data_IF_808079667645
#
_entry.id   IF_808079667645
#
_cell.length_a   1.000
_cell.length_b   1.000
_cell.length_c   1.000
_cell.angle_alpha   90.00
_cell.angle_beta   90.00
_cell.angle_gamma   90.00
#
_symmetry.space_group_name_H-M   'P 1'
#
loop_
_entity.id
_entity.type
_entity.pdbx_description
1 polymer ?
#
# COMPACT_ATOMS: atom_id res chain seq x y z
N UNK A 1 -56.03 10.83 50.31
CA UNK A 1 -55.30 9.94 48.81
C UNK A 1 -55.36 10.93 48.18
N UNK A 2 -54.18 11.89 47.40
CA UNK A 2 -54.11 12.13 46.16
C UNK A 2 -52.61 12.74 45.49
N UNK A 3 -51.57 10.84 45.60
CA UNK A 3 -50.55 11.47 45.30
C UNK A 3 -50.07 12.46 43.86
N UNK A 4 -48.87 13.37 44.42
CA UNK A 4 -48.34 14.37 43.73
C UNK A 4 -47.24 13.81 42.96
N UNK A 5 -47.46 13.68 41.52
CA UNK A 5 -46.15 13.58 40.85
C UNK A 5 -45.43 14.67 40.04
N UNK A 6 -44.48 14.71 40.26
CA UNK A 6 -44.09 15.97 39.68
C UNK A 6 -43.08 15.51 38.36
N UNK A 7 -43.58 15.31 37.44
CA UNK A 7 -42.75 15.17 36.02
C UNK A 7 -41.37 16.32 36.06
N UNK A 8 -39.93 15.77 36.26
CA UNK A 8 -38.73 16.22 36.01
C UNK A 8 -38.72 15.80 34.85
N UNK A 9 -38.67 16.53 33.94
CA UNK A 9 -38.41 16.42 32.08
C UNK A 9 -36.76 16.71 32.07
N UNK A 10 -35.86 15.53 32.23
CA UNK A 10 -34.35 15.19 32.23
C UNK A 10 -34.41 15.29 30.29
N UNK A 11 -33.79 16.31 29.84
CA UNK A 11 -33.36 16.44 28.58
C UNK A 11 -32.37 15.78 28.42
N UNK A 12 -32.26 14.41 27.75
CA UNK A 12 -30.67 13.70 27.54
C UNK A 12 -30.19 14.54 26.71
N UNK A 13 -29.05 14.51 26.42
CA UNK A 13 -28.68 15.57 25.32
C UNK A 13 -27.42 14.22 25.56
N UNK A 14 -27.64 13.07 24.23
CA UNK A 14 -26.84 11.73 24.14
C UNK A 14 -25.46 12.81 22.99
N UNK A 15 -24.78 13.12 23.86
CA UNK A 15 -23.38 13.28 23.53
C UNK A 15 -23.03 11.68 22.31
N UNK A 16 -22.78 11.82 21.43
CA UNK A 16 -22.07 10.91 20.40
C UNK A 16 -21.13 11.15 20.64
N UNK A 17 -20.10 10.62 21.50
CA UNK A 17 -18.42 10.52 21.04
C UNK A 17 -17.80 10.16 20.03
N UNK A 18 -18.35 10.48 18.40
CA UNK A 18 -17.11 10.08 17.65
C UNK A 18 -15.72 9.85 17.72
N UNK A 19 -15.54 8.80 18.50
CA UNK A 19 -13.94 8.07 18.72
C UNK A 19 -13.63 8.13 17.09
N UNK A 20 -12.79 8.92 16.36
CA UNK A 20 -12.88 8.96 15.16
C UNK A 20 -11.07 8.11 15.24
N UNK A 21 -11.41 6.65 14.52
CA UNK A 21 -9.94 5.90 14.35
C UNK A 21 -9.12 6.34 13.26
N UNK A 22 -8.68 7.26 13.69
CA UNK A 22 -7.85 8.16 12.50
C UNK A 22 -6.87 7.07 12.09
N UNK A 23 -6.91 5.79 10.81
CA UNK A 23 -5.88 4.69 10.45
C UNK A 23 -4.50 5.52 10.76
N UNK A 24 -3.75 5.09 11.27
CA UNK A 24 -2.24 5.19 11.33
C UNK A 24 -1.38 5.68 9.93
N UNK A 25 -0.80 6.39 10.11
CA UNK A 25 0.15 6.46 8.42
C UNK A 25 0.75 5.85 8.29
N UNK A 26 1.34 5.07 7.24
CA UNK A 26 2.35 4.23 6.76
C UNK A 26 3.48 5.50 7.03
N UNK A 27 4.83 4.70 7.06
CA UNK A 27 5.84 5.26 6.78
C UNK A 27 6.68 4.99 5.72
N UNK A 28 6.97 5.82 4.26
CA UNK A 28 8.00 5.04 3.68
C UNK A 28 9.12 4.41 4.19
N UNK A 29 9.77 5.00 4.75
CA UNK A 29 10.99 4.50 5.16
C UNK A 29 11.03 3.86 6.39
N UNK A 30 10.01 3.55 7.26
CA UNK A 30 9.92 2.93 8.67
C UNK A 30 9.23 1.59 7.82
N UNK A 31 8.15 1.22 7.22
CA UNK A 31 7.31 0.37 7.22
C UNK A 31 7.54 -0.25 5.73
N UNK A 32 7.47 0.42 4.46
CA UNK A 32 7.28 -0.43 3.08
C UNK A 32 8.91 -0.32 3.09
N UNK A 33 10.14 0.31 3.31
CA UNK A 33 11.07 0.13 2.63
C UNK A 33 12.17 -0.93 3.19
N UNK A 34 11.73 -1.59 4.37
CA UNK A 34 11.91 -2.81 4.78
C UNK A 34 11.61 -4.06 3.84
N UNK A 35 10.35 -4.09 3.54
CA UNK A 35 9.97 -4.67 2.87
C UNK A 35 10.34 -5.00 1.27
N UNK A 36 10.40 -4.18 0.84
CA UNK A 36 11.43 -3.78 -0.28
C UNK A 36 12.67 -4.03 -0.47
N UNK A 37 13.48 -3.62 0.89
CA UNK A 37 15.21 -4.50 0.47
C UNK A 37 15.07 -5.56 0.67
N UNK A 38 14.01 -6.51 1.83
CA UNK A 38 13.87 -7.68 2.07
C UNK A 38 14.01 -9.13 0.62
N UNK A 39 12.43 -7.96 0.04
CA UNK A 39 11.95 -9.51 -0.76
C UNK A 39 12.05 -8.46 -2.28
N UNK A 40 12.33 -7.32 -2.54
CA UNK A 40 12.19 -6.90 -3.95
C UNK A 40 14.00 -6.70 -4.72
N UNK A 41 14.59 -5.85 -3.79
CA UNK A 41 15.84 -5.30 -3.88
C UNK A 41 16.72 -6.07 -4.50
N UNK A 42 16.99 -7.35 -4.32
CA UNK A 42 18.11 -8.09 -4.87
C UNK A 42 17.74 -8.35 -6.61
N UNK A 43 16.72 -8.59 -7.18
CA UNK A 43 16.54 -8.35 -8.56
C UNK A 43 15.99 -7.27 -9.30
N UNK A 44 15.99 -6.08 -7.94
CA UNK A 44 15.10 -4.73 -8.81
C UNK A 44 15.90 -3.89 -8.03
N UNK A 45 17.49 -4.25 -8.22
CA UNK A 45 18.53 -3.39 -7.92
C UNK A 45 19.11 -3.01 -9.60
N UNK A 46 19.81 -1.78 -9.65
CA UNK A 46 20.21 -1.96 -11.43
C UNK A 46 21.44 -2.60 -11.32
N UNK A 47 20.95 -3.17 -13.26
CA UNK A 47 22.12 -4.47 -13.64
C UNK A 47 21.35 -6.05 -12.85
N UNK A 48 20.82 -6.14 -12.03
CA UNK A 48 19.96 -7.50 -11.36
C UNK A 48 18.76 -7.81 -12.39
N UNK A 49 18.47 -8.76 -12.44
CA UNK A 49 17.86 -9.52 -13.38
C UNK A 49 16.67 -8.86 -13.57
N UNK A 50 15.57 -8.64 -12.74
CA UNK A 50 14.50 -8.15 -12.84
C UNK A 50 14.42 -6.77 -12.96
N UNK A 51 15.56 -6.27 -12.81
CA UNK A 51 15.51 -4.91 -13.23
C UNK A 51 16.08 -4.93 -14.88
N UNK A 52 17.15 -6.14 -15.13
CA UNK A 52 17.24 -6.03 -16.95
C UNK A 52 16.12 -6.51 -17.71
N UNK A 53 14.99 -6.91 -16.95
CA UNK A 53 14.09 -7.21 -17.62
C UNK A 53 12.90 -6.25 -17.63
N UNK A 54 12.86 -5.57 -16.53
CA UNK A 54 11.34 -4.25 -16.20
C UNK A 54 12.05 -3.01 -16.95
N UNK A 55 13.19 -2.76 -16.01
CA UNK A 55 14.00 -1.30 -15.87
C UNK A 55 13.34 -0.60 -14.65
N UNK A 56 12.55 -1.32 -13.87
CA UNK A 56 12.01 -1.06 -12.73
C UNK A 56 13.15 -1.14 -11.39
N UNK A 57 13.55 -0.02 -10.98
CA UNK A 57 14.40 -0.25 -9.49
C UNK A 57 13.73 0.09 -8.20
N UNK A 58 13.59 -0.36 -7.37
CA UNK A 58 13.55 -0.68 -6.10
C UNK A 58 13.83 0.12 -5.21
N UNK A 59 15.24 0.36 -5.32
CA UNK A 59 16.38 1.15 -4.83
C UNK A 59 16.27 2.43 -4.41
N UNK A 60 15.12 3.60 -4.28
CA UNK A 60 14.83 4.65 -4.03
C UNK A 60 13.39 4.81 -3.99
N UNK A 61 12.86 5.84 -3.70
CA UNK A 61 11.37 6.52 -3.91
C UNK A 61 11.37 6.52 -5.01
N UNK A 62 11.95 7.60 -5.55
CA UNK A 62 11.74 8.33 -6.95
C UNK A 62 11.99 7.48 -8.08
N UNK A 63 12.62 6.46 -7.62
CA UNK A 63 12.88 5.40 -8.59
C UNK A 63 11.50 4.51 -9.11
N UNK A 64 11.23 4.02 -7.91
CA UNK A 64 10.33 3.30 -7.63
C UNK A 64 9.11 3.80 -8.08
N UNK A 65 8.96 5.01 -7.96
CA UNK A 65 7.89 5.86 -8.46
C UNK A 65 8.13 5.91 -9.85
N UNK A 66 8.70 6.31 -10.58
CA UNK A 66 9.19 6.33 -11.80
C UNK A 66 9.10 5.04 -12.55
N UNK A 67 8.83 4.02 -12.37
CA UNK A 67 8.40 2.55 -12.60
C UNK A 67 9.28 1.86 -13.39
N UNK A 68 8.93 1.53 -14.41
CA UNK A 68 9.55 0.84 -15.58
C UNK A 68 10.26 1.16 -16.58
N UNK A 69 11.27 0.83 -17.13
CA UNK A 69 11.86 1.07 -18.38
C UNK A 69 10.87 1.42 -19.54
N UNK A 70 10.84 3.05 -20.33
CA UNK A 70 9.99 2.71 -21.78
C UNK A 70 10.25 1.49 -22.15
N UNK A 71 9.03 0.91 -23.33
CA UNK A 71 9.25 0.17 -24.24
C UNK A 71 8.97 0.74 -25.49
N UNK A 72 9.37 0.07 -26.78
CA UNK A 72 9.20 0.57 -28.48
C UNK A 72 7.68 1.75 -28.30
N UNK A 73 7.89 2.66 -28.24
CA UNK A 73 7.08 3.66 -28.46
C UNK A 73 6.21 3.99 -27.17
N UNK A 74 6.36 3.33 -26.23
CA UNK A 74 5.27 3.57 -25.04
C UNK A 74 5.87 4.35 -23.73
N UNK A 75 4.85 4.76 -23.07
CA UNK A 75 5.78 5.48 -22.10
C UNK A 75 6.25 4.56 -20.88
N UNK A 76 6.79 5.16 -19.90
CA UNK A 76 7.23 4.25 -18.38
C UNK A 76 5.93 3.10 -18.34
N UNK A 77 5.92 1.82 -17.67
CA UNK A 77 4.91 1.52 -16.85
C UNK A 77 4.78 1.30 -15.24
N UNK A 78 3.91 1.98 -14.99
CA UNK A 78 3.74 2.91 -13.92
C UNK A 78 3.50 1.72 -12.89
N UNK A 79 3.93 1.35 -11.63
CA UNK A 79 4.33 0.15 -11.18
C UNK A 79 3.70 0.48 -9.83
N UNK A 80 3.19 1.88 -9.38
CA UNK A 80 2.79 2.37 -8.24
C UNK A 80 1.45 3.64 -8.99
N UNK A 81 -0.06 3.34 -8.68
CA UNK A 81 -0.69 4.31 -8.89
C UNK A 81 -1.66 4.59 -7.51
N UNK A 82 -0.64 6.26 -7.21
CA UNK A 82 -0.90 6.56 -5.99
C UNK A 82 -2.61 6.77 -5.70
N UNK A 83 -3.20 6.22 -4.54
CA UNK A 83 -4.76 6.44 -3.67
C UNK A 83 -5.16 4.98 -4.67
N UNK A 84 -4.68 4.10 -5.06
CA UNK A 84 -5.18 2.68 -5.75
C UNK A 84 -4.01 1.71 -5.90
N UNK A 85 -4.34 1.12 -4.87
CA UNK A 85 -3.72 -0.38 -4.43
C UNK A 85 -3.96 -1.71 -5.63
N UNK A 86 -5.11 -1.32 -5.93
CA UNK A 86 -6.06 -2.38 -6.48
C UNK A 86 -5.73 -2.62 -7.79
N UNK A 87 -5.55 -1.10 -8.36
CA UNK A 87 -4.77 -0.69 -10.23
C UNK A 87 -3.57 -1.24 -10.00
N UNK A 88 -2.33 -0.98 -8.79
CA UNK A 88 -1.02 -1.30 -8.54
C UNK A 88 -0.63 -2.53 -9.26
N UNK A 89 0.30 -1.96 -10.39
CA UNK A 89 1.06 -3.66 -10.74
C UNK A 89 1.58 -3.83 -9.60
N UNK A 90 2.15 -3.49 -8.72
CA UNK A 90 3.01 -4.02 -7.67
C UNK A 90 1.96 -4.87 -6.82
N UNK A 91 0.80 -4.60 -6.62
CA UNK A 91 0.11 -5.00 -5.67
C UNK A 91 -0.31 -6.26 -6.39
N UNK A 92 -1.20 -6.21 -7.89
CA UNK A 92 -1.35 -7.15 -8.45
C UNK A 92 -0.60 -8.29 -8.86
N UNK A 93 0.98 -7.89 -9.01
CA UNK A 93 1.93 -8.93 -8.78
C UNK A 93 2.24 -9.69 -7.74
N UNK A 94 2.36 -9.41 -6.34
CA UNK A 94 2.27 -9.78 -5.68
C UNK A 94 1.27 -10.66 -4.84
N UNK A 95 -0.05 -10.45 -4.92
CA UNK A 95 -1.44 -11.32 -4.94
C UNK A 95 -1.20 -12.08 -5.91
N UNK A 96 -0.25 -12.32 -6.63
CA UNK A 96 -0.97 -13.31 -7.86
C UNK A 96 -2.01 -13.25 -8.50
N UNK A 97 -2.70 -12.09 -8.69
CA UNK A 97 -3.37 -11.82 -9.55
C UNK A 97 -3.27 -11.62 -11.35
N UNK A 98 -2.01 -11.67 -11.76
CA UNK A 98 -1.62 -11.68 -13.06
C UNK A 98 -1.34 -13.27 -13.25
N UNK A 99 -0.72 -13.30 -14.59
CA UNK A 99 -0.26 -14.66 -14.56
C UNK A 99 1.26 -15.08 -14.01
N UNK A 100 1.06 -16.37 -13.99
CA UNK A 100 2.00 -16.99 -12.65
C UNK A 100 3.17 -16.72 -13.38
N UNK A 101 4.09 -16.72 -14.74
CA UNK A 101 5.30 -16.28 -15.31
C UNK A 101 5.49 -14.82 -14.88
N UNK A 102 4.87 -13.93 -14.80
CA UNK A 102 5.11 -12.75 -13.98
C UNK A 102 4.93 -12.15 -12.44
N UNK A 103 4.20 -13.34 -11.60
CA UNK A 103 4.16 -13.29 -10.37
C UNK A 103 5.41 -12.36 -9.39
N UNK A 104 5.34 -11.89 -8.54
CA UNK A 104 6.31 -11.55 -7.83
C UNK A 104 5.85 -12.10 -6.13
N UNK A 105 7.24 -11.96 -5.38
CA UNK A 105 8.72 -12.50 -6.11
C UNK A 105 8.97 -13.65 -6.69
N UNK A 106 9.88 -13.41 -8.15
CA UNK A 106 9.80 -14.57 -8.84
C UNK A 106 10.27 -15.80 -8.56
N UNK A 107 10.10 -16.87 -8.35
CA UNK A 107 10.77 -18.09 -8.12
C UNK A 107 10.57 -18.27 -6.32
N UNK A 108 10.11 -17.71 -5.53
CA UNK A 108 10.15 -17.52 -4.07
C UNK A 108 9.48 -17.48 -3.62
N UNK A 109 8.83 -17.37 -2.33
CA UNK A 109 7.46 -17.71 -1.79
C UNK A 109 6.80 -16.24 -1.76
N UNK A 110 5.24 -16.39 -1.68
CA UNK A 110 4.89 -15.23 -1.61
C UNK A 110 5.02 -14.19 -0.43
N UNK A 111 4.71 -12.97 -0.40
CA UNK A 111 4.58 -12.48 1.01
C UNK A 111 4.04 -12.59 1.81
N UNK A 112 4.04 -12.34 2.89
CA UNK A 112 3.01 -12.38 4.11
C UNK A 112 2.04 -11.81 3.41
N UNK A 113 0.48 -11.70 4.20
CA UNK A 113 -0.42 -10.65 4.33
C UNK A 113 -0.05 -9.75 5.09
N UNK A 114 0.58 -9.64 5.94
CA UNK A 114 0.80 -8.61 6.36
C UNK A 114 1.82 -6.97 6.11
N UNK A 115 2.79 -7.94 5.09
CA UNK A 115 3.23 -7.51 4.38
C UNK A 115 2.61 -6.37 3.25
N UNK A 116 2.36 -7.24 2.44
CA UNK A 116 0.92 -6.97 1.33
C UNK A 116 0.13 -6.32 2.06
N UNK A 117 -0.56 -6.09 3.23
CA UNK A 117 -1.25 -5.16 3.80
C UNK A 117 -0.55 -3.98 4.09
N UNK A 118 0.80 -3.64 4.59
CA UNK A 118 1.39 -2.12 4.72
C UNK A 118 1.25 -1.81 3.19
N UNK A 119 2.26 -2.45 1.91
CA UNK A 119 2.23 -2.07 0.52
C UNK A 119 0.78 -1.12 0.05
N UNK A 120 -0.19 -2.04 0.18
CA UNK A 120 -1.33 -1.42 -0.03
C UNK A 120 -2.22 -0.36 0.79
N UNK A 121 -1.45 -0.40 1.42
CA UNK A 121 -2.13 1.20 2.82
C UNK A 121 -1.44 1.84 2.25
N UNK A 122 -0.15 1.97 2.07
CA UNK A 122 1.15 2.74 1.76
C UNK A 122 0.65 3.30 0.72
N UNK A 123 0.12 2.74 -0.60
CA UNK A 123 -0.71 2.96 -1.70
C UNK A 123 -1.73 3.82 -1.82
N UNK A 124 -2.70 3.00 -0.96
CA UNK A 124 -3.57 3.62 -0.74
C UNK A 124 -3.76 5.63 0.37
N UNK A 125 -3.29 5.37 1.06
CA UNK A 125 -2.65 6.75 1.46
C UNK A 125 -1.70 8.06 0.52
N UNK A 126 -2.32 7.42 -0.61
CA UNK A 126 -0.91 8.38 -1.78
C UNK A 126 0.40 7.81 -2.18
N UNK A 127 0.87 6.67 -1.19
CA UNK A 127 1.98 6.73 -1.81
C UNK A 127 3.25 7.58 -1.03
N UNK A 128 3.44 8.24 0.41
CA UNK A 128 4.21 9.35 0.21
C UNK A 128 5.26 8.92 0.71
N UNK A 129 6.20 9.57 0.24
CA UNK A 129 7.71 9.82 1.24
C UNK A 129 7.91 10.57 2.54
N UNK A 130 7.23 9.70 3.67
CA UNK A 130 7.39 10.69 4.50
C UNK A 130 7.79 9.40 6.37
#
# INVERSE_FOLDING_TARGET
MKKIIKALSVAGMCAAFVTGCGEKDISFQKDVRPILAKDCLECHQPGADGFKKSGLSVGDYESLLKGTKPTRGEQRGQVIVPNDSTSSTLIILVEGRADPSIRMPHGREPLNEKDVAILKKWIDQGAKNN
#
